data_IF_826662702001
#
_entry.id   IF_826662702001
#
_cell.length_a   1.000
_cell.length_b   1.000
_cell.length_c   1.000
_cell.angle_alpha   90.00
_cell.angle_beta   90.00
_cell.angle_gamma   90.00
#
_symmetry.space_group_name_H-M   'P 1'
#
loop_
_entity.id
_entity.type
_entity.pdbx_description
1 polymer ?
#
# COMPACT_ATOMS: atom_id res chain seq x y z
N UNK A 1 -34.18 -6.28 4.94
CA UNK A 1 -33.66 -7.37 4.79
C UNK A 1 -32.91 -7.29 3.64
N UNK A 2 -31.52 -7.15 4.14
CA UNK A 2 -29.87 -7.22 3.78
C UNK A 2 -29.85 -6.33 2.52
N UNK A 3 -28.79 -5.76 2.11
CA UNK A 3 -27.28 -5.54 2.36
C UNK A 3 -26.83 -4.54 1.43
N UNK A 4 -25.79 -3.90 1.84
CA UNK A 4 -24.53 -3.56 0.53
C UNK A 4 -23.83 -2.63 1.56
N UNK A 5 -22.92 -3.21 2.45
CA UNK A 5 -21.87 -2.39 2.89
C UNK A 5 -20.65 -1.74 2.10
N UNK A 6 -20.84 -0.52 1.32
CA UNK A 6 -19.60 0.24 0.46
C UNK A 6 -18.55 0.14 1.61
N UNK A 7 -17.54 -0.64 1.69
CA UNK A 7 -16.25 -0.68 2.87
C UNK A 7 -16.14 0.88 2.06
N UNK A 8 -15.36 1.68 3.26
CA UNK A 8 -14.19 2.92 3.08
C UNK A 8 -13.22 2.49 2.51
N UNK A 9 -12.71 2.56 1.29
CA UNK A 9 -11.24 1.76 1.28
C UNK A 9 -10.11 2.67 1.97
N UNK A 10 -9.62 2.83 2.21
CA UNK A 10 -7.97 3.43 3.88
C UNK A 10 -7.48 3.75 2.64
N UNK A 11 -7.99 5.46 2.62
CA UNK A 11 -6.97 6.29 2.03
C UNK A 11 -5.77 6.50 2.98
N UNK A 12 -4.57 6.19 1.89
CA UNK A 12 -3.19 6.31 2.31
C UNK A 12 -2.48 7.14 2.32
N UNK A 13 -3.50 8.17 3.69
CA UNK A 13 -3.10 9.45 4.50
C UNK A 13 -1.61 9.70 4.60
N UNK A 14 -0.60 10.01 4.32
CA UNK A 14 0.57 9.95 5.84
C UNK A 14 0.88 11.02 5.52
N UNK A 15 0.76 11.82 7.25
CA UNK A 15 1.26 13.35 7.01
C UNK A 15 0.23 14.12 6.20
N UNK A 16 -1.09 14.16 6.16
CA UNK A 16 -1.84 14.91 5.64
C UNK A 16 -1.85 14.93 3.80
N UNK A 17 -1.15 14.03 3.28
CA UNK A 17 -0.64 14.26 1.78
C UNK A 17 -1.37 13.17 1.35
N UNK A 18 -2.68 13.66 0.44
CA UNK A 18 -3.19 11.65 -0.46
C UNK A 18 -2.89 11.51 -1.29
N UNK A 19 -2.30 10.50 -0.86
CA UNK A 19 -1.55 9.37 -2.12
C UNK A 19 -2.86 8.82 -3.14
N UNK A 20 -3.70 8.72 -2.97
CA UNK A 20 -4.80 8.00 -3.47
C UNK A 20 -4.87 8.27 -5.13
N UNK A 21 -4.37 9.51 -5.46
CA UNK A 21 -4.71 10.13 -6.71
C UNK A 21 -3.18 9.71 -7.90
N UNK A 22 -2.18 9.24 -6.94
CA UNK A 22 -1.00 9.43 -7.78
C UNK A 22 -0.89 7.90 -8.15
N UNK A 23 -0.59 7.90 -9.45
CA UNK A 23 -0.44 6.34 -10.27
C UNK A 23 -1.97 5.96 -10.60
N UNK A 24 -2.79 6.79 -10.65
CA UNK A 24 -4.29 6.45 -10.69
C UNK A 24 -4.29 6.78 -12.64
N UNK A 25 -5.27 6.37 -12.99
CA UNK A 25 -5.32 6.45 -14.70
C UNK A 25 -5.81 7.75 -14.92
N UNK A 26 -6.36 8.72 -14.18
CA UNK A 26 -6.76 10.19 -14.35
C UNK A 26 -6.24 11.04 -13.58
N UNK A 27 -4.44 10.46 -13.35
CA UNK A 27 -3.53 11.55 -13.29
C UNK A 27 -3.25 12.06 -14.76
N UNK A 28 -2.70 13.41 -14.89
CA UNK A 28 -2.00 14.29 -15.83
C UNK A 28 -0.91 13.07 -16.36
N UNK A 29 -0.45 13.59 -17.62
CA UNK A 29 1.02 13.18 -18.10
C UNK A 29 1.70 13.69 -17.60
N UNK A 30 1.98 15.54 -17.47
CA UNK A 30 2.57 16.10 -17.30
C UNK A 30 2.90 16.06 -15.32
N UNK A 31 1.52 15.28 -14.48
CA UNK A 31 1.84 15.40 -13.39
C UNK A 31 2.61 14.16 -12.88
N UNK A 32 2.61 12.66 -14.06
CA UNK A 32 3.74 11.93 -13.41
C UNK A 32 5.46 12.37 -14.40
N UNK A 33 5.53 13.22 -14.12
CA UNK A 33 6.84 13.84 -14.74
C UNK A 33 7.93 13.91 -13.71
N UNK A 34 9.29 13.52 -13.26
CA UNK A 34 10.32 13.50 -12.59
C UNK A 34 10.08 15.03 -11.70
N UNK A 35 10.27 16.38 -12.59
CA UNK A 35 10.18 17.53 -12.03
C UNK A 35 8.64 17.69 -11.08
N UNK A 36 7.93 17.52 -11.48
CA UNK A 36 6.96 17.75 -10.83
C UNK A 36 6.03 16.63 -9.50
N UNK A 37 6.99 15.71 -9.41
CA UNK A 37 6.67 15.01 -7.88
C UNK A 37 8.62 15.28 -7.37
N UNK A 38 9.30 16.17 -7.44
CA UNK A 38 10.48 16.74 -6.98
C UNK A 38 10.49 17.02 -5.69
N UNK A 39 9.12 18.11 -5.29
CA UNK A 39 9.00 18.34 -3.65
C UNK A 39 8.89 17.58 -2.81
N UNK A 40 8.03 16.32 -3.07
CA UNK A 40 7.48 14.73 -2.70
C UNK A 40 8.66 14.27 -2.65
N UNK A 41 9.86 14.07 -3.44
CA UNK A 41 10.91 13.17 -3.74
C UNK A 41 12.12 13.37 -2.23
N UNK A 42 11.84 14.89 -2.69
CA UNK A 42 13.43 15.84 -1.39
C UNK A 42 12.28 15.61 0.25
N UNK A 43 11.12 15.35 0.49
CA UNK A 43 10.31 15.23 1.57
C UNK A 43 10.47 13.43 2.04
N UNK A 44 10.38 12.93 1.05
CA UNK A 44 10.90 11.27 1.54
C UNK A 44 12.06 11.41 1.83
N UNK A 45 12.95 11.75 0.87
CA UNK A 45 14.41 11.63 1.24
C UNK A 45 15.09 12.00 2.86
N UNK A 46 14.34 12.86 3.22
CA UNK A 46 14.53 13.66 4.84
C UNK A 46 13.95 12.46 5.41
N UNK A 47 12.45 11.86 5.17
CA UNK A 47 12.04 10.92 6.34
C UNK A 47 12.49 9.88 6.51
N UNK A 48 13.78 9.29 5.05
CA UNK A 48 14.32 8.07 4.65
C UNK A 48 15.66 8.39 6.21
N UNK A 49 16.26 9.78 6.07
CA UNK A 49 17.77 10.05 6.68
C UNK A 49 17.18 9.89 7.96
N UNK A 50 15.94 10.59 8.85
CA UNK A 50 15.09 10.42 10.12
C UNK A 50 15.47 8.86 10.65
N UNK A 51 14.56 8.48 9.61
CA UNK A 51 14.35 6.79 9.90
C UNK A 51 15.62 5.96 9.97
N UNK A 52 16.90 6.17 9.23
CA UNK A 52 18.21 5.76 9.52
C UNK A 52 18.69 6.28 10.76
N UNK A 53 18.71 7.53 11.24
CA UNK A 53 19.56 8.41 11.82
C UNK A 53 18.83 7.55 13.73
N UNK A 54 17.34 7.22 13.36
CA UNK A 54 16.98 6.89 14.39
C UNK A 54 16.99 5.44 14.62
N UNK A 55 18.05 4.45 13.50
CA UNK A 55 18.50 3.31 14.18
C UNK A 55 17.06 2.43 12.68
N UNK A 56 16.80 2.85 12.15
CA UNK A 56 16.17 2.44 11.43
C UNK A 56 16.83 1.17 10.19
N UNK A 57 16.60 0.40 9.84
CA UNK A 57 17.48 -0.84 8.83
C UNK A 57 16.65 -0.77 7.60
N UNK A 58 17.28 -0.47 6.57
CA UNK A 58 16.34 -1.20 5.19
C UNK A 58 16.57 -2.36 4.67
N UNK A 59 15.88 -3.46 4.51
CA UNK A 59 15.92 -4.55 3.86
C UNK A 59 15.44 -4.63 2.60
N UNK A 60 16.37 -5.45 1.81
CA UNK A 60 16.01 -5.47 0.80
C UNK A 60 15.56 -6.75 0.31
N UNK A 61 14.11 -7.02 -0.23
CA UNK A 61 13.71 -8.02 -0.10
C UNK A 61 14.30 -8.72 -1.82
N UNK A 62 14.55 -9.64 -1.94
CA UNK A 62 13.91 -10.21 -3.66
C UNK A 62 13.18 -10.87 -3.98
N UNK A 63 13.30 -10.51 -5.14
CA UNK A 63 11.92 -10.37 -6.19
C UNK A 63 11.10 -11.91 -6.37
N UNK A 64 11.60 -12.82 -5.62
CA UNK A 64 11.07 -14.64 -5.77
C UNK A 64 10.16 -14.57 -4.52
N UNK A 65 10.07 -13.48 -3.55
CA UNK A 65 9.07 -13.77 -2.15
C UNK A 65 7.94 -13.35 -2.79
N UNK A 66 7.13 -14.36 -3.46
CA UNK A 66 5.69 -13.91 -3.46
C UNK A 66 4.99 -14.36 -1.99
N UNK A 67 4.66 -13.95 -1.41
CA UNK A 67 3.77 -14.04 0.30
C UNK A 67 3.42 -14.77 -0.42
N UNK A 68 3.53 -16.18 0.34
CA UNK A 68 2.35 -17.06 -0.13
C UNK A 68 0.91 -16.98 -0.02
N UNK A 69 0.08 -17.20 -1.40
CA UNK A 69 -0.82 -16.85 -1.73
C UNK A 69 -1.99 -17.23 -0.77
N UNK A 70 -3.37 -16.75 -0.60
CA UNK A 70 -3.92 -17.01 0.53
C UNK A 70 -4.81 -18.34 0.42
N UNK A 71 -4.01 -19.16 1.35
CA UNK A 71 -4.60 -20.56 1.06
C UNK A 71 -6.41 -20.51 1.15
N UNK A 72 -6.73 -21.54 0.46
CA UNK A 72 -8.27 -21.78 -0.16
C UNK A 72 -8.82 -21.82 1.91
N UNK A 73 -9.88 -21.70 2.26
CA UNK A 73 -10.27 -22.25 3.40
C UNK A 73 -10.58 -23.76 3.29
N UNK A 74 -10.37 -24.36 4.20
CA UNK A 74 -10.69 -25.71 4.63
C UNK A 74 -12.28 -26.03 4.33
N UNK A 75 -13.17 -25.92 3.93
CA UNK A 75 -14.36 -26.34 4.35
C UNK A 75 -14.83 -27.27 5.38
N UNK A 76 -14.92 -27.45 6.97
CA UNK A 76 -15.13 -28.25 7.55
C UNK A 76 -16.19 -28.84 7.72
N UNK A 77 -17.12 -28.68 6.76
CA UNK A 77 -18.95 -28.72 7.19
C UNK A 77 -19.10 -30.49 6.31
N UNK A 78 -19.46 -31.05 7.21
CA UNK A 78 -20.07 -32.62 7.01
C UNK A 78 -19.52 -33.63 7.13
N UNK A 79 -18.00 -33.04 7.96
CA UNK A 79 -17.04 -33.86 9.06
C UNK A 79 -17.86 -34.73 9.97
N UNK A 80 -18.98 -33.86 10.64
CA UNK A 80 -19.45 -34.66 11.86
C UNK A 80 -20.69 -35.50 11.36
N UNK A 81 -20.61 -36.77 11.72
CA UNK A 81 -21.82 -37.62 11.55
C UNK A 81 -23.05 -37.51 12.13
N UNK A 82 -24.47 -37.41 11.48
CA UNK A 82 -25.36 -36.92 11.48
C UNK A 82 -26.25 -37.73 12.48
#
# INVERSE_FOLDING_TARGET
>A
MAMARRMPQKANVVDGVDFSYLGSKEESAEERTVESRRRLREMLTSQIEEFLNKGGTIETIPSNITANPPKKPESNYGNRPI
#
